data_IF_115143677581
#
_entry.id   IF_115143677581
#
_cell.length_a   1.000
_cell.length_b   1.000
_cell.length_c   1.000
_cell.angle_alpha   90.00
_cell.angle_beta   90.00
_cell.angle_gamma   90.00
#
_symmetry.space_group_name_H-M   'P 1'
#
loop_
_entity.id
_entity.type
_entity.pdbx_description
1 polymer ?
#
# COMPACT_ATOMS: atom_id res chain seq x y z
N UNK A 1 17.45 -24.11 7.52
CA UNK A 1 17.23 -22.52 8.08
C UNK A 1 16.86 -22.31 9.46
N UNK A 2 17.47 -21.80 9.93
CA UNK A 2 17.11 -21.88 11.69
C UNK A 2 15.65 -21.01 11.76
N UNK A 3 14.48 -21.61 12.32
CA UNK A 3 13.81 -21.19 12.87
C UNK A 3 13.29 -19.70 13.22
N UNK A 4 14.51 -19.06 13.93
CA UNK A 4 14.50 -17.70 14.12
C UNK A 4 14.74 -16.88 12.94
N UNK A 5 15.57 -17.35 11.82
CA UNK A 5 16.12 -16.74 11.17
C UNK A 5 14.90 -16.66 10.22
N UNK A 6 14.16 -17.81 9.91
CA UNK A 6 12.66 -17.16 9.15
C UNK A 6 11.71 -16.52 9.48
N UNK A 7 11.29 -16.49 11.26
CA UNK A 7 10.08 -15.47 11.53
C UNK A 7 10.79 -14.40 11.11
N UNK A 8 12.14 -13.56 11.36
CA UNK A 8 12.43 -12.45 11.27
C UNK A 8 12.33 -12.39 9.87
N UNK A 9 12.93 -13.07 8.71
CA UNK A 9 12.81 -12.44 7.58
C UNK A 9 11.30 -12.68 6.79
N UNK A 10 10.55 -13.42 7.34
CA UNK A 10 9.17 -12.99 7.35
C UNK A 10 8.22 -11.53 8.11
N UNK A 11 9.11 -11.17 8.96
CA UNK A 11 8.31 -10.12 8.85
C UNK A 11 9.01 -8.96 8.39
N UNK A 12 10.57 -8.65 8.32
CA UNK A 12 11.07 -8.02 6.99
C UNK A 12 10.52 -7.82 5.91
N UNK A 13 10.04 -8.99 5.37
CA UNK A 13 9.37 -9.09 4.04
C UNK A 13 7.84 -8.39 4.22
N UNK A 14 7.17 -8.68 4.89
CA UNK A 14 6.13 -8.29 5.28
C UNK A 14 6.12 -6.43 5.61
N UNK A 15 7.37 -6.22 6.16
CA UNK A 15 7.42 -4.67 6.33
C UNK A 15 8.04 -4.24 4.86
N UNK A 16 8.47 -4.95 3.87
CA UNK A 16 8.79 -4.10 2.67
C UNK A 16 7.41 -4.15 1.85
N UNK A 17 6.49 -5.23 2.06
CA UNK A 17 5.27 -5.37 1.38
C UNK A 17 4.42 -4.32 1.91
N UNK A 18 4.42 -3.82 3.04
CA UNK A 18 3.53 -2.73 3.30
C UNK A 18 4.26 -1.69 3.35
N UNK A 19 5.57 -1.12 2.80
CA UNK A 19 6.00 0.20 2.37
C UNK A 19 5.95 0.40 0.84
N UNK A 20 5.43 -0.98 0.19
CA UNK A 20 5.51 -0.01 -1.13
C UNK A 20 3.57 -0.66 -1.76
N UNK A 21 3.12 -1.10 -0.73
CA UNK A 21 1.61 -0.96 -1.35
C UNK A 21 0.84 0.37 -0.88
N UNK A 22 1.12 1.22 0.09
CA UNK A 22 0.77 1.86 -0.28
C UNK A 22 0.86 3.50 -0.65
N UNK A 23 2.05 3.15 -1.72
CA UNK A 23 2.63 4.39 -2.65
C UNK A 23 1.29 4.79 -3.41
N UNK A 24 0.45 4.04 -4.33
CA UNK A 24 0.07 4.33 -5.30
C UNK A 24 -1.26 5.11 -4.35
N UNK A 25 -1.99 4.72 -3.28
CA UNK A 25 -3.44 5.10 -2.80
C UNK A 25 -2.51 6.74 -2.16
N UNK A 26 -1.30 6.74 -1.59
CA UNK A 26 -0.57 7.84 -0.97
C UNK A 26 -0.06 9.30 -2.19
N UNK A 27 -0.09 9.07 -3.24
CA UNK A 27 1.08 9.30 -4.42
C UNK A 27 1.04 10.52 -4.16
N UNK A 28 -0.39 11.48 -4.30
CA UNK A 28 -0.24 12.98 -3.72
C UNK A 28 0.76 13.24 -3.09
N UNK A 29 1.40 12.75 -1.75
CA UNK A 29 1.42 13.19 -0.68
C UNK A 29 2.89 13.57 -1.19
N UNK A 30 3.41 13.07 -2.28
CA UNK A 30 5.18 13.15 -2.64
C UNK A 30 5.00 13.34 -4.08
N UNK A 31 4.06 13.47 -4.87
CA UNK A 31 3.84 13.93 -6.21
C UNK A 31 2.73 14.57 -6.93
N UNK A 32 2.35 15.04 -5.89
CA UNK A 32 1.02 16.48 -5.84
C UNK A 32 0.65 17.30 -7.48
N UNK A 33 2.06 17.42 -7.50
CA UNK A 33 2.03 18.55 -8.48
C UNK A 33 2.01 17.89 -10.15
N UNK A 34 2.96 16.72 -9.89
CA UNK A 34 3.04 15.77 -11.10
C UNK A 34 1.96 15.09 -11.42
N UNK A 35 0.93 14.85 -10.24
CA UNK A 35 -0.59 14.45 -10.44
C UNK A 35 -1.69 14.91 -11.32
N UNK A 36 -1.50 16.09 -10.58
CA UNK A 36 -2.64 17.66 -11.32
C UNK A 36 -2.12 17.60 -12.37
N UNK A 37 -0.61 18.14 -13.23
CA UNK A 37 -0.70 18.40 -14.41
C UNK A 37 -0.18 17.51 -15.46
N UNK A 38 -0.26 16.17 -15.04
CA UNK A 38 -0.42 14.73 -16.16
C UNK A 38 -1.76 14.26 -15.99
N UNK A 39 -2.37 15.10 -15.26
CA UNK A 39 -4.04 14.47 -15.33
C UNK A 39 -4.88 14.96 -15.83
N UNK A 40 -4.39 16.38 -15.43
CA UNK A 40 -5.45 17.81 -15.97
C UNK A 40 -6.55 18.38 -15.16
N UNK A 41 -6.63 17.58 -13.70
CA UNK A 41 -6.99 17.60 -12.74
C UNK A 41 -7.45 18.99 -11.80
N UNK A 42 -8.10 19.23 -11.34
CA UNK A 42 -8.05 20.25 -10.01
C UNK A 42 -7.52 19.74 -8.88
N UNK A 43 -7.51 20.69 -7.58
CA UNK A 43 -7.13 20.49 -6.15
C UNK A 43 -7.65 19.39 -5.82
N UNK A 44 -9.64 19.72 -5.96
CA UNK A 44 -10.48 19.41 -5.66
C UNK A 44 -10.69 18.08 -6.05
N UNK A 45 -10.43 17.91 -6.99
CA UNK A 45 -10.40 16.47 -7.63
C UNK A 45 -9.63 15.36 -7.14
N UNK A 46 -8.21 15.94 -7.02
CA UNK A 46 -7.12 15.05 -5.98
C UNK A 46 -7.67 14.51 -4.60
N UNK A 47 -8.51 15.70 -4.18
CA UNK A 47 -8.28 15.77 -2.82
C UNK A 47 -9.67 14.50 -2.69
N UNK A 48 -10.74 14.72 -3.98
CA UNK A 48 -11.72 13.61 -3.76
C UNK A 48 -11.78 11.87 -4.25
N UNK A 49 -10.34 11.93 -4.84
CA UNK A 49 -9.74 10.62 -4.94
C UNK A 49 -9.20 9.80 -3.43
N UNK A 50 -8.39 10.91 -2.39
CA UNK A 50 -8.33 10.44 -1.85
C UNK A 50 -9.60 10.20 -0.71
N UNK A 51 -10.27 11.16 -0.75
CA UNK A 51 -11.98 10.94 -0.04
C UNK A 51 -12.42 9.55 -0.17
N UNK A 52 -12.57 9.30 -1.32
CA UNK A 52 -13.31 8.08 -2.06
C UNK A 52 -12.37 6.80 -1.22
N UNK A 53 -10.80 6.64 -1.18
CA UNK A 53 -10.08 6.06 -0.63
C UNK A 53 -10.25 5.36 0.93
N UNK A 54 -10.73 6.94 1.31
CA UNK A 54 -10.95 7.04 3.35
C UNK A 54 -11.91 6.11 3.39
N UNK A 55 -13.45 6.74 2.59
CA UNK A 55 -14.29 6.15 2.78
C UNK A 55 -14.70 5.10 2.28
N UNK A 56 -13.89 4.43 1.55
CA UNK A 56 -13.75 2.69 1.77
C UNK A 56 -13.01 1.89 3.00
N UNK A 57 -12.11 2.88 2.91
CA UNK A 57 -11.21 1.49 4.19
C UNK A 57 -12.06 1.97 5.13
N UNK A 58 -12.98 2.94 5.50
CA UNK A 58 -13.84 3.12 6.84
C UNK A 58 -14.83 2.22 6.79
N UNK A 59 -15.51 1.71 5.79
CA UNK A 59 -16.74 0.96 5.35
C UNK A 59 -15.78 -0.55 5.65
N UNK A 60 -14.91 -0.74 4.94
CA UNK A 60 -14.58 -2.25 4.85
C UNK A 60 -13.31 -2.93 6.08
N UNK A 61 -12.83 -2.16 7.09
CA UNK A 61 -12.09 -2.31 7.85
C UNK A 61 -13.13 -3.41 8.65
N UNK A 62 -14.16 -3.29 9.46
CA UNK A 62 -14.76 -3.96 9.90
C UNK A 62 -15.37 -5.50 8.94
N UNK A 63 -15.70 -5.61 8.35
CA UNK A 63 -15.84 -7.10 7.29
C UNK A 63 -14.44 -7.50 6.99
N UNK A 64 -13.72 -6.48 6.76
CA UNK A 64 -11.38 -7.00 6.54
C UNK A 64 -11.75 -7.86 7.73
N UNK A 65 -11.57 -7.25 8.63
CA UNK A 65 -11.04 -7.62 10.15
C UNK A 65 -11.89 -9.30 10.46
N UNK A 66 -13.34 -9.71 10.03
CA UNK A 66 -14.00 -10.84 10.21
C UNK A 66 -13.75 -11.70 9.00
N UNK A 67 -13.33 -11.16 7.61
CA UNK A 67 -12.66 -12.65 6.50
C UNK A 67 -11.56 -12.74 6.82
N UNK A 68 -10.69 -11.65 7.43
CA UNK A 68 -9.20 -12.28 8.00
C UNK A 68 -8.90 -13.21 8.55
N UNK A 69 -10.05 -13.58 9.73
CA UNK A 69 -9.95 -14.52 10.19
C UNK A 69 -10.56 -16.14 9.86
N UNK A 70 -11.09 -16.18 8.90
CA UNK A 70 -11.69 -17.07 7.77
C UNK A 70 -10.25 -17.31 6.64
N UNK A 71 -9.70 -16.67 6.63
CA UNK A 71 -8.71 -16.77 5.44
C UNK A 71 -7.41 -17.07 5.97
N UNK A 72 -6.22 -18.03 5.02
CA UNK A 72 -4.75 -17.99 5.03
C UNK A 72 -4.42 -16.32 4.84
N UNK A 73 -3.74 -15.72 5.87
CA UNK A 73 -3.18 -14.35 5.37
C UNK A 73 -2.04 -14.71 4.47
N UNK A 74 -1.47 -15.58 4.18
CA UNK A 74 -0.64 -15.75 3.01
C UNK A 74 -1.05 -15.57 1.77
N UNK A 75 -2.34 -16.13 1.15
CA UNK A 75 -3.03 -16.07 0.12
C UNK A 75 -3.64 -14.47 0.24
N UNK A 76 -4.36 -13.88 0.91
CA UNK A 76 -4.78 -12.66 1.28
C UNK A 76 -3.87 -11.89 1.02
N UNK A 77 -2.50 -11.77 1.41
CA UNK A 77 -1.07 -10.90 1.43
C UNK A 77 -1.14 -10.62 -0.26
N UNK A 78 -0.97 -11.88 -0.79
CA UNK A 78 -0.34 -11.73 -2.28
C UNK A 78 -1.45 -11.61 -2.97
N UNK A 79 -2.82 -11.84 -3.19
CA UNK A 79 -4.00 -11.41 -4.05
C UNK A 79 -4.15 -10.20 -3.52
N UNK A 80 -3.76 -9.54 -2.56
CA UNK A 80 -4.16 -8.04 -2.57
C UNK A 80 -2.80 -7.36 -3.13
N UNK A 81 -1.57 -7.62 -2.80
CA UNK A 81 -0.36 -7.22 -3.59
C UNK A 81 -0.71 -7.40 -5.15
N UNK A 82 -0.97 -8.47 -5.78
CA UNK A 82 -1.46 -8.55 -6.71
C UNK A 82 -2.42 -8.06 -7.71
N UNK A 83 -3.50 -7.85 -7.00
CA UNK A 83 -4.54 -6.37 -7.13
C UNK A 83 -4.24 -5.22 -6.65
N UNK A 84 -3.90 -4.79 -6.01
CA UNK A 84 -2.78 -3.45 -6.04
C UNK A 84 -1.74 -3.32 -7.46
N UNK A 85 -1.17 -4.30 -7.90
CA UNK A 85 -0.34 -3.52 -8.88
C UNK A 85 -1.05 -4.05 -10.12
N UNK A 86 -2.20 -4.69 -10.28
CA UNK A 86 -3.12 -4.55 -11.25
C UNK A 86 -4.04 -3.33 -11.76
N UNK A 87 -4.47 -2.29 -10.08
CA UNK A 87 -5.13 -1.47 -10.60
C UNK A 87 -3.71 -0.33 -10.85
N UNK A 88 -2.56 -0.60 -10.15
CA UNK A 88 -1.24 0.58 -10.69
C UNK A 88 -1.00 0.22 -12.22
N UNK A 89 -1.14 -0.60 -12.74
CA UNK A 89 -0.97 -0.81 -14.31
C UNK A 89 -2.40 -0.28 -15.02
N UNK A 90 -3.14 -0.26 -14.37
CA UNK A 90 -4.78 0.10 -14.65
C UNK A 90 -4.75 2.24 -15.15
N UNK A 91 -4.44 2.59 -13.67
CA UNK A 91 -4.14 3.93 -13.97
C UNK A 91 -2.70 4.23 -14.31
N UNK A 92 -1.90 3.87 -14.70
CA UNK A 92 -0.37 4.61 -15.31
C UNK A 92 -1.01 4.27 -17.24
N UNK A 93 -1.80 3.65 -17.32
CA UNK A 93 -2.54 3.48 -19.02
C UNK A 93 -4.02 4.25 -18.75
N UNK A 94 -4.53 4.73 -18.07
CA UNK A 94 -5.93 5.24 -18.09
C UNK A 94 -6.50 6.55 -17.27
N UNK A 95 -4.77 7.28 -16.89
CA UNK A 95 -5.19 8.25 -16.23
C UNK A 95 -5.99 9.43 -15.99
N UNK A 96 -7.42 9.64 -15.96
CA UNK A 96 -8.53 10.50 -16.08
C UNK A 96 -8.81 10.44 -14.47
N UNK A 97 -9.80 11.45 -14.82
CA UNK A 97 -10.36 11.07 -13.02
C UNK A 97 -11.25 10.50 -13.20
N UNK A 98 -12.51 10.18 -13.38
CA UNK A 98 -13.30 9.03 -13.55
C UNK A 98 -12.92 7.94 -13.35
N UNK A 99 -11.89 7.12 -14.02
CA UNK A 99 -11.19 6.13 -13.75
C UNK A 99 -10.29 6.11 -12.43
N UNK A 100 -9.71 6.88 -12.61
CA UNK A 100 -9.20 7.15 -10.88
C UNK A 100 -10.22 6.63 -9.63
N UNK A 101 -10.98 7.61 -9.86
CA UNK A 101 -12.23 7.42 -8.74
C UNK A 101 -12.40 5.62 -8.33
N UNK A 102 -12.59 5.33 -9.35
CA UNK A 102 -13.18 3.56 -9.28
C UNK A 102 -11.71 2.95 -8.93
N UNK A 103 -10.32 3.12 -9.09
CA UNK A 103 -9.35 2.65 -8.84
C UNK A 103 -9.56 3.02 -7.47
N UNK A 104 -9.17 3.98 -7.03
CA UNK A 104 -8.72 4.47 -5.57
C UNK A 104 -10.10 4.07 -4.93
N UNK A 105 -11.23 3.48 -5.04
CA UNK A 105 -12.13 3.02 -4.75
C UNK A 105 -11.61 1.15 -3.90
N UNK A 106 -10.73 0.91 -5.71
CA UNK A 106 -10.33 -0.54 -5.79
C UNK A 106 -9.12 -0.60 -4.62
N UNK A 107 -8.47 0.39 -4.95
CA UNK A 107 -7.40 0.24 -3.67
C UNK A 107 -7.84 0.12 -2.34
N UNK A 108 -8.86 0.97 -1.78
CA UNK A 108 -9.16 0.34 -0.23
C UNK A 108 -9.88 -1.17 -0.19
N UNK A 109 -10.28 -1.54 -1.02
CA UNK A 109 -10.46 -2.93 -0.96
C UNK A 109 -9.59 -3.15 -0.90
N UNK A 110 -8.42 -3.42 -1.80
CA UNK A 110 -6.79 -4.62 -1.54
C UNK A 110 -5.99 -3.93 -0.63
N UNK A 111 -6.23 -2.84 -0.13
CA UNK A 111 -5.14 -2.35 1.34
C UNK A 111 -5.46 -2.56 2.05
N UNK A 112 -6.76 -2.00 2.77
CA UNK A 112 -7.78 -2.13 3.73
C UNK A 112 -8.40 -3.63 4.28
N UNK A 113 -9.43 -3.74 3.08
CA UNK A 113 -9.77 -4.76 3.32
C UNK A 113 -9.23 -6.28 3.18
N UNK A 114 -8.33 -6.22 2.80
CA UNK A 114 -7.91 -7.90 2.25
C UNK A 114 -5.92 -7.25 2.96
N UNK A 115 -5.70 -6.58 2.86
CA UNK A 115 -3.62 -6.25 2.96
C UNK A 115 -3.94 -6.38 4.67
N UNK A 116 -4.38 -4.72 4.71
CA UNK A 116 -4.21 -4.40 6.01
C UNK A 116 -5.10 -5.68 7.89
N UNK A 117 -5.97 -6.36 7.59
CA UNK A 117 -6.47 -7.18 8.20
C UNK A 117 -5.70 -8.74 8.51
N UNK A 118 -5.04 -9.08 7.29
CA UNK A 118 -4.59 -10.18 6.60
C UNK A 118 -2.96 -9.94 7.59
N UNK A 119 -2.40 -8.67 7.46
CA UNK A 119 -1.01 -8.25 7.66
C UNK A 119 -1.06 -8.59 9.71
N UNK A 120 -1.84 -7.94 9.85
CA UNK A 120 -2.05 -7.71 11.39
C UNK A 120 -1.94 -9.46 12.01
N UNK A 121 -2.44 -10.06 11.30
CA UNK A 121 -3.19 -11.26 11.71
C UNK A 121 -1.94 -12.37 11.75
N UNK A 122 -1.03 -11.79 10.40
CA UNK A 122 0.12 -12.47 10.03
C UNK A 122 0.97 -12.63 11.05
N UNK A 123 1.63 -11.39 11.24
CA UNK A 123 2.46 -10.53 12.58
C UNK A 123 2.02 -11.53 13.79
N UNK A 124 1.14 -11.26 14.43
CA UNK A 124 0.33 -12.04 15.23
C UNK A 124 0.45 -13.52 14.94
N UNK A 125 0.64 -14.31 14.68
CA UNK A 125 0.96 -15.55 14.48
C UNK A 125 2.22 -16.00 14.51
N UNK A 126 3.24 -14.98 13.68
CA UNK A 126 4.44 -15.60 13.80
C UNK A 126 5.35 -15.27 15.07
N UNK A 127 4.71 -13.92 16.03
CA UNK A 127 5.69 -13.93 17.13
C UNK A 127 4.59 -14.71 18.71
N UNK A 128 5.67 -15.12 19.59
CA UNK A 128 4.84 -15.04 20.88
C UNK A 128 4.43 -14.13 21.57
N UNK A 129 3.39 -14.42 22.67
CA UNK A 129 3.25 -12.96 22.81
C UNK A 129 3.96 -11.93 23.93
N UNK A 130 5.18 -12.82 24.32
CA UNK A 130 6.39 -11.56 24.97
C UNK A 130 7.18 -10.94 24.00
N UNK A 131 7.03 -11.49 22.45
CA UNK A 131 7.99 -11.20 21.17
C UNK A 131 6.90 -10.04 20.46
N UNK A 132 5.40 -9.59 20.72
CA UNK A 132 5.05 -8.99 19.94
C UNK A 132 5.27 -7.54 19.79
N UNK A 133 5.63 -6.97 21.12
CA UNK A 133 6.12 -5.64 20.67
C UNK A 133 7.42 -5.24 19.38
N UNK A 134 8.00 -6.21 20.34
CA UNK A 134 9.42 -6.30 19.16
C UNK A 134 9.18 -6.48 17.62
N UNK A 135 7.91 -7.41 17.34
CA UNK A 135 7.83 -8.24 15.75
C UNK A 135 6.94 -6.76 15.10
N UNK A 136 6.19 -5.93 15.63
CA UNK A 136 5.34 -4.85 15.21
C UNK A 136 6.37 -3.78 15.05
N UNK A 137 7.37 -3.32 15.78
CA UNK A 137 8.42 -2.76 15.87
C UNK A 137 9.59 -3.25 14.68
N UNK A 138 9.57 -3.77 14.44
CA UNK A 138 10.37 -4.34 13.34
C UNK A 138 9.54 -4.11 11.92
N UNK A 139 8.16 -4.37 11.77
CA UNK A 139 7.97 -4.16 10.98
C UNK A 139 7.24 -2.93 10.14
N UNK A 140 7.07 -2.35 11.67
CA UNK A 140 7.00 -0.61 11.14
C UNK A 140 8.38 -0.02 10.91
N UNK A 141 9.68 -0.21 11.30
CA UNK A 141 10.83 0.36 10.92
C UNK A 141 10.45 0.16 9.27
N UNK A 142 10.75 -1.37 9.17
CA UNK A 142 10.97 -1.76 7.93
C UNK A 142 9.94 -1.40 7.08
N UNK A 143 8.97 -1.22 7.43
CA UNK A 143 7.66 -0.36 6.17
C UNK A 143 8.33 1.13 6.16
N UNK A 144 8.57 1.93 7.15
CA UNK A 144 9.19 3.10 6.82
C UNK A 144 10.28 3.19 6.49
N UNK A 145 10.82 2.22 6.56
CA UNK A 145 12.66 2.41 5.52
C UNK A 145 12.03 1.98 4.04
N UNK A 146 11.45 1.27 3.71
CA UNK A 146 10.90 0.97 2.36
C UNK A 146 10.19 1.84 1.61
N UNK A 147 9.09 2.38 2.50
CA UNK A 147 8.16 3.75 2.09
C UNK A 147 8.72 4.76 2.18
N UNK A 148 10.31 5.23 2.56
CA UNK A 148 10.97 6.28 2.28
C UNK A 148 12.13 6.12 1.38
N UNK A 149 12.62 4.99 1.23
CA UNK A 149 13.77 4.70 -0.07
C UNK A 149 12.69 4.65 -1.51
N UNK A 150 11.24 4.09 -1.41
CA UNK A 150 10.71 3.76 -2.53
C UNK A 150 9.92 5.52 -3.01
N UNK A 151 9.59 6.13 -2.11
CA UNK A 151 9.37 7.52 -2.94
C UNK A 151 10.51 8.55 -3.28
N UNK A 152 11.81 8.50 -2.00
CA UNK A 152 12.89 9.38 -2.85
C UNK A 152 13.20 8.75 -3.99
N UNK A 153 13.39 7.19 -4.49
CA UNK A 153 13.58 6.57 -5.51
C UNK A 153 12.97 7.03 -7.07
N UNK A 154 11.49 6.65 -6.58
CA UNK A 154 10.51 7.23 -7.79
C UNK A 154 10.68 8.92 -7.84
N UNK A 155 11.33 9.64 -6.65
CA UNK A 155 11.52 11.34 -6.86
C UNK A 155 12.10 11.86 -7.53
N UNK A 156 13.59 10.71 -7.63
CA UNK A 156 14.85 11.10 -8.15
C UNK A 156 14.36 10.79 -9.90
N UNK A 157 13.78 9.64 -10.25
CA UNK A 157 13.41 9.28 -11.55
C UNK A 157 12.72 10.29 -12.36
N UNK A 158 11.68 10.55 -11.51
CA UNK A 158 10.55 12.32 -12.12
C UNK A 158 11.69 13.02 -12.37
N UNK A 159 12.43 13.77 -11.64
CA UNK A 159 13.37 14.97 -11.83
C UNK A 159 14.48 14.35 -12.98
N UNK A 160 14.64 13.28 -12.80
CA UNK A 160 16.23 12.93 -14.07
C UNK A 160 15.39 12.88 -15.41
N UNK A 161 13.78 12.07 -15.61
CA UNK A 161 13.05 12.39 -16.98
C UNK A 161 13.02 13.44 -17.51
N UNK A 162 12.61 14.07 -16.52
CA UNK A 162 12.06 16.03 -17.15
C UNK A 162 13.79 16.88 -17.31
N UNK A 163 14.45 16.28 -16.57
CA UNK A 163 16.22 16.65 -17.16
C UNK A 163 16.53 16.81 -18.52
N UNK A 164 15.60 15.42 -18.82
CA UNK A 164 16.52 14.75 -20.19
C UNK A 164 15.62 15.18 -21.30
N UNK A 165 14.49 15.82 -21.00
CA UNK A 165 13.56 16.36 -22.74
C UNK A 165 13.58 18.24 -21.90
N UNK A 166 14.83 18.70 -21.23
CA UNK A 166 15.06 20.07 -21.47
C UNK A 166 16.41 19.92 -22.56
#
# INVERSE_FOLDING_TARGET
MNSKLRKYLTIIALGLAGGSIYFLPYIKYVFYDAQISTMGITNTQSGLMLTMYTIGNMILYIPGGIIADKVSPKKALVISLLSTTALAYIYAFSMNFAVAMVIWLGLSFSTAFVFWSSLMKAIRIIGTEEEQGFMYGLYYACNGITGALTNTFAFCLLYTSDAADD
#
